data_IF_891937459209
#
_entry.id   IF_891937459209
#
_cell.length_a   1.000
_cell.length_b   1.000
_cell.length_c   1.000
_cell.angle_alpha   90.00
_cell.angle_beta   90.00
_cell.angle_gamma   90.00
#
_symmetry.space_group_name_H-M   'P 1'
#
loop_
_entity.id
_entity.type
_entity.pdbx_description
1 polymer ?
#
# COMPACT_ATOMS: atom_id res chain seq x y z
N UNK A 1 -27.32 13.69 5.37
CA UNK A 1 -26.16 14.15 5.71
C UNK A 1 -25.11 13.00 4.96
N UNK A 2 -24.77 12.84 4.00
CA UNK A 2 -23.42 11.69 3.64
C UNK A 2 -22.44 11.44 5.03
N UNK A 3 -22.28 10.15 5.39
CA UNK A 3 -21.23 9.61 6.17
C UNK A 3 -19.85 8.76 5.41
N UNK A 4 -18.99 9.28 5.14
CA UNK A 4 -17.84 8.41 4.48
C UNK A 4 -16.60 7.89 6.23
N UNK A 5 -16.78 7.07 6.10
CA UNK A 5 -15.73 6.54 7.17
C UNK A 5 -15.04 5.13 6.46
N UNK A 6 -13.77 5.23 6.75
CA UNK A 6 -12.54 4.13 5.98
C UNK A 6 -12.44 2.93 7.02
N UNK A 7 -12.36 2.21 6.12
CA UNK A 7 -11.67 0.78 6.88
C UNK A 7 -10.39 0.42 7.66
N UNK A 8 -9.97 0.29 8.76
CA UNK A 8 -8.45 -0.41 9.39
C UNK A 8 -8.23 -1.89 9.51
N UNK A 9 -7.55 -2.56 8.61
CA UNK A 9 -7.50 -4.12 7.95
C UNK A 9 -8.35 -5.06 8.23
N UNK A 10 -8.70 -5.99 7.28
CA UNK A 10 -9.37 -6.74 7.53
C UNK A 10 -8.42 -8.14 7.20
N UNK A 11 -7.51 -9.09 7.66
CA UNK A 11 -7.72 -10.15 7.32
C UNK A 11 -7.57 -11.81 7.43
N UNK A 12 -8.04 -12.64 6.44
CA UNK A 12 -8.90 -13.98 7.06
C UNK A 12 -7.65 -15.00 6.75
N UNK A 13 -7.70 -15.88 7.58
CA UNK A 13 -6.43 -17.20 7.25
C UNK A 13 -6.92 -17.70 5.64
N UNK A 14 -5.90 -18.30 5.54
CA UNK A 14 -5.14 -19.19 4.14
C UNK A 14 -6.23 -20.00 3.42
N UNK A 15 -6.83 -20.36 4.36
CA UNK A 15 -7.73 -21.86 4.07
C UNK A 15 -9.26 -21.07 4.38
N UNK A 16 -9.74 -20.87 3.00
CA UNK A 16 -10.91 -20.34 2.49
C UNK A 16 -12.25 -21.27 2.94
N UNK A 17 -11.95 -21.20 4.13
CA UNK A 17 -13.24 -22.49 4.71
C UNK A 17 -13.35 -22.44 6.15
N UNK A 18 -12.09 -21.62 6.99
CA UNK A 18 -12.54 -21.70 8.66
C UNK A 18 -13.09 -20.26 8.38
N UNK A 19 -14.17 -20.24 9.16
CA UNK A 19 -15.06 -18.66 9.83
C UNK A 19 -14.30 -18.16 10.38
N UNK A 20 -12.91 -17.98 10.38
CA UNK A 20 -11.75 -17.17 11.56
C UNK A 20 -11.16 -16.20 11.12
N UNK A 21 -11.67 -14.97 11.72
CA UNK A 21 -11.10 -13.79 10.97
C UNK A 21 -10.54 -12.88 12.69
N UNK A 22 -9.93 -11.77 11.58
CA UNK A 22 -9.42 -10.99 12.80
C UNK A 22 -10.69 -9.29 12.73
N UNK A 23 -10.29 -8.60 13.84
CA UNK A 23 -11.29 -7.59 13.94
C UNK A 23 -10.06 -6.75 14.63
N UNK A 24 -10.01 -5.38 13.90
CA UNK A 24 -9.07 -4.48 14.32
C UNK A 24 -10.26 -3.24 14.55
N UNK A 25 -10.34 -2.83 15.93
CA UNK A 25 -11.26 -1.97 16.36
C UNK A 25 -10.33 0.07 16.29
N UNK A 26 -10.46 0.51 15.34
CA UNK A 26 -10.61 1.90 15.25
C UNK A 26 -11.87 2.49 15.67
N UNK A 27 -12.11 3.77 16.33
CA UNK A 27 -13.26 3.95 16.47
C UNK A 27 -13.96 4.46 15.51
N UNK A 28 -14.97 4.04 15.29
CA UNK A 28 -16.51 4.67 14.38
C UNK A 28 -17.31 3.82 13.28
N UNK A 29 -17.10 2.31 13.48
CA UNK A 29 -18.26 1.50 12.86
C UNK A 29 -18.24 -0.02 13.27
N UNK A 30 -19.43 -0.64 12.68
CA UNK A 30 -19.60 -2.04 13.20
C UNK A 30 -18.71 -2.50 12.30
N UNK A 31 -18.07 -4.54 12.75
CA UNK A 31 -17.33 -5.02 12.47
C UNK A 31 -18.28 -6.07 10.98
N UNK A 32 -17.21 -6.12 9.72
CA UNK A 32 -17.61 -7.07 8.67
C UNK A 32 -16.52 -7.93 8.64
N UNK A 33 -16.72 -9.31 8.31
CA UNK A 33 -15.96 -10.07 7.21
C UNK A 33 -16.85 -10.49 6.10
N UNK A 34 -15.89 -10.07 4.94
CA UNK A 34 -16.20 -10.69 3.76
C UNK A 34 -15.70 -11.35 3.35
N UNK A 35 -15.99 -12.67 3.76
CA UNK A 35 -16.27 -13.93 1.73
C UNK A 35 -17.25 -15.16 2.18
N UNK A 36 -18.20 -14.92 2.64
CA UNK A 36 -19.25 -16.06 2.58
C UNK A 36 -19.83 -16.28 0.93
N UNK A 37 -19.54 -17.41 0.10
CA UNK A 37 -20.41 -17.51 -0.91
C UNK A 37 -21.92 -18.19 -0.12
N UNK A 38 -22.51 -17.47 0.20
CA UNK A 38 -23.93 -17.53 0.28
C UNK A 38 -24.36 -16.49 1.57
N UNK A 39 -25.40 -15.52 0.98
CA UNK A 39 -26.16 -14.78 1.83
C UNK A 39 -26.78 -15.27 2.71
N UNK A 40 -26.56 -15.05 3.90
CA UNK A 40 -27.00 -14.92 5.21
C UNK A 40 -26.84 -14.30 5.86
N UNK A 41 -28.11 -13.16 6.01
CA UNK A 41 -27.67 -11.88 7.26
C UNK A 41 -27.68 -13.14 8.68
N UNK A 42 -26.55 -12.87 9.39
CA UNK A 42 -26.57 -12.88 10.48
C UNK A 42 -26.64 -11.33 12.11
N UNK A 43 -27.54 -12.00 12.58
CA UNK A 43 -27.69 -10.60 13.53
C UNK A 43 -26.86 -10.53 15.01
N UNK A 44 -25.72 -10.62 14.94
CA UNK A 44 -24.78 -10.64 16.19
C UNK A 44 -24.63 -9.48 17.12
N UNK A 45 -25.43 -9.08 18.20
CA UNK A 45 -25.21 -7.64 18.99
C UNK A 45 -24.00 -7.67 19.14
N UNK A 46 -23.09 -5.98 19.22
CA UNK A 46 -21.75 -5.81 19.54
C UNK A 46 -21.65 -5.61 20.60
N UNK A 47 -20.42 -5.34 21.25
CA UNK A 47 -20.45 -4.41 23.08
C UNK A 47 -20.07 -3.46 22.68
N UNK A 48 -21.19 -2.59 23.43
CA UNK A 48 -21.11 -0.84 23.59
C UNK A 48 -20.06 -0.57 24.53
N UNK A 49 -19.20 -0.27 24.43
CA UNK A 49 -18.11 0.70 25.23
C UNK A 49 -17.27 1.62 24.91
N UNK A 50 -17.48 2.90 24.15
CA UNK A 50 -16.34 3.78 24.27
C UNK A 50 -17.31 4.99 23.69
N UNK A 51 -16.83 6.32 24.52
CA UNK A 51 -17.64 7.37 23.74
C UNK A 51 -16.75 7.95 22.37
N UNK A 52 -16.71 8.46 21.30
CA UNK A 52 -15.87 9.37 20.59
C UNK A 52 -15.75 10.48 21.08
N UNK A 53 -14.55 10.93 21.11
CA UNK A 53 -13.62 12.60 21.15
C UNK A 53 -13.90 13.19 19.73
N UNK A 54 -13.72 14.18 19.53
CA UNK A 54 -14.11 14.90 18.01
C UNK A 54 -12.82 15.45 17.41
N UNK A 55 -12.76 15.21 15.99
CA UNK A 55 -12.00 15.68 15.24
C UNK A 55 -10.50 15.73 14.83
N UNK A 56 -10.45 15.19 13.89
CA UNK A 56 -8.69 15.75 12.98
C UNK A 56 -8.86 14.94 11.81
N UNK A 57 -8.95 15.71 10.61
CA UNK A 57 -8.21 15.79 9.62
C UNK A 57 -7.02 14.96 9.23
N UNK A 58 -6.48 14.08 9.25
CA UNK A 58 -5.42 13.54 9.07
C UNK A 58 -5.05 12.25 7.76
N UNK A 59 -4.08 12.51 6.95
CA UNK A 59 -3.81 11.87 5.59
C UNK A 59 -4.14 10.23 6.14
N UNK A 60 -4.98 9.68 4.86
CA UNK A 60 -4.57 8.14 4.37
C UNK A 60 -3.31 8.03 4.65
N UNK A 61 -2.67 6.97 5.68
CA UNK A 61 -1.57 6.59 5.91
C UNK A 61 -1.89 5.32 4.47
N UNK A 62 -1.41 4.77 3.52
CA UNK A 62 -1.20 3.93 2.68
C UNK A 62 -0.82 2.54 3.62
N UNK A 63 -0.94 1.14 3.84
CA UNK A 63 -0.80 0.45 4.85
C UNK A 63 0.63 0.07 4.50
N UNK A 64 1.22 0.16 2.67
CA UNK A 64 2.34 -0.29 2.40
C UNK A 64 3.68 0.81 2.30
N UNK A 65 3.39 1.99 3.17
CA UNK A 65 4.42 3.52 3.61
C UNK A 65 5.03 3.03 4.94
N UNK A 66 6.24 3.01 5.01
CA UNK A 66 7.10 2.89 6.55
C UNK A 66 7.45 4.11 6.46
N UNK A 67 6.98 5.23 7.24
CA UNK A 67 7.30 6.61 7.59
C UNK A 67 7.27 6.86 8.95
N UNK A 68 8.09 7.31 9.58
CA UNK A 68 8.20 8.05 10.71
C UNK A 68 8.40 9.36 10.94
N UNK A 69 8.02 9.96 10.32
CA UNK A 69 7.34 11.60 10.31
C UNK A 69 7.00 12.07 12.17
N UNK A 70 7.03 13.03 12.45
CA UNK A 70 6.56 13.60 13.60
C UNK A 70 4.82 13.56 13.87
N UNK A 71 4.35 12.03 13.85
CA UNK A 71 2.98 12.09 13.61
C UNK A 71 2.63 11.57 15.55
N UNK A 72 2.26 13.24 16.25
CA UNK A 72 1.74 12.43 17.29
C UNK A 72 0.62 12.53 17.33
N UNK A 73 0.57 10.72 16.97
CA UNK A 73 -1.45 10.61 17.10
C UNK A 73 -1.34 10.59 18.81
N UNK A 74 -2.08 11.30 19.56
CA UNK A 74 -3.00 11.27 20.73
C UNK A 74 -4.23 9.95 20.82
N UNK A 75 -4.40 8.98 19.38
CA UNK A 75 -5.22 8.25 19.25
C UNK A 75 -5.39 6.78 19.64
N UNK A 76 -4.67 6.55 20.65
CA UNK A 76 -4.63 5.09 20.84
C UNK A 76 -5.40 4.93 22.35
N UNK A 77 -6.05 5.12 22.91
CA UNK A 77 -6.92 5.08 24.33
C UNK A 77 -7.57 3.80 24.07
N UNK A 78 -7.05 2.29 23.94
CA UNK A 78 -7.43 0.82 23.97
C UNK A 78 -7.77 1.21 22.54
N UNK A 79 -6.87 0.96 21.82
CA UNK A 79 -7.77 0.01 20.19
C UNK A 79 -7.04 -1.38 20.68
N UNK A 80 -8.37 -2.28 21.02
CA UNK A 80 -8.32 -3.92 20.77
C UNK A 80 -8.47 -4.31 19.61
N UNK A 81 -7.71 -5.46 19.19
CA UNK A 81 -8.01 -6.49 18.31
C UNK A 81 -8.83 -7.41 19.22
N UNK A 82 -9.85 -8.12 18.33
CA UNK A 82 -10.69 -9.34 18.67
C UNK A 82 -10.77 -9.99 17.79
N UNK A 83 -11.01 -11.20 17.68
CA UNK A 83 -11.02 -12.78 17.00
C UNK A 83 -12.01 -13.53 17.16
N UNK A 84 -12.70 -13.89 15.85
CA UNK A 84 -13.91 -15.10 15.81
C UNK A 84 -12.82 -16.36 15.00
N UNK A 85 -13.76 -17.32 15.46
CA UNK A 85 -13.44 -18.94 14.73
C UNK A 85 -14.93 -19.47 13.61
N UNK A 86 -15.97 -18.67 14.02
CA UNK A 86 -17.35 -18.71 13.99
C UNK A 86 -18.16 -18.04 13.18
N UNK A 87 -17.33 -17.08 12.64
CA UNK A 87 -17.99 -16.10 11.75
C UNK A 87 -19.64 -15.24 12.10
N UNK A 88 -18.88 -14.94 13.67
CA UNK A 88 -19.66 -14.18 14.03
C UNK A 88 -20.79 -14.64 14.93
N UNK A 89 -20.92 -15.96 14.66
CA UNK A 89 -22.15 -16.48 15.68
C UNK A 89 -21.99 -16.84 16.98
N UNK A 90 -20.64 -16.47 17.49
CA UNK A 90 -20.86 -15.82 18.92
C UNK A 90 -20.01 -14.31 19.19
N UNK A 91 -20.53 -13.62 20.11
CA UNK A 91 -19.41 -12.47 20.07
C UNK A 91 -18.01 -12.96 19.73
N UNK A 92 -17.38 -11.72 19.43
CA UNK A 92 -15.79 -11.98 19.39
C UNK A 92 -14.77 -11.94 20.40
N UNK A 93 -14.26 -12.71 20.47
CA UNK A 93 -13.35 -12.87 21.91
C UNK A 93 -12.05 -11.79 21.49
N UNK A 94 -11.78 -10.80 22.59
CA UNK A 94 -10.29 -9.86 22.30
C UNK A 94 -9.36 -10.64 22.49
N UNK A 95 -8.52 -10.82 21.79
CA UNK A 95 -7.15 -10.83 21.34
C UNK A 95 -6.14 -10.05 21.56
N UNK A 96 -5.82 -9.30 21.86
CA UNK A 96 -5.25 -8.10 22.40
C UNK A 96 -5.66 -6.38 22.74
N UNK A 97 -4.92 -5.51 23.54
CA UNK A 97 -5.50 -4.73 23.74
C UNK A 97 -4.30 -3.57 23.08
N UNK A 98 -4.45 -2.28 23.00
CA UNK A 98 -3.07 -1.80 22.51
C UNK A 98 -2.28 -2.16 21.54
N UNK A 99 -3.12 -2.27 20.35
CA UNK A 99 -2.84 -2.65 18.79
C UNK A 99 -2.53 -1.98 17.68
N UNK A 100 -1.68 -1.76 16.61
CA UNK A 100 -2.13 -1.22 15.58
C UNK A 100 -3.07 -1.61 14.24
N UNK A 101 -2.33 -3.41 14.41
CA UNK A 101 -2.55 -3.99 13.39
C UNK A 101 -2.30 -5.18 13.99
N UNK A 102 -2.85 -6.40 12.91
CA UNK A 102 -2.47 -7.64 13.40
C UNK A 102 -3.04 -8.60 11.80
N UNK A 103 -1.89 -9.33 11.42
CA UNK A 103 -2.35 -10.20 10.13
C UNK A 103 -2.11 -11.34 10.58
N UNK A 104 -2.03 -12.26 9.28
CA UNK A 104 -1.75 -14.06 8.84
C UNK A 104 -1.12 -13.88 8.45
N UNK A 105 0.60 -14.00 8.52
CA UNK A 105 1.68 -14.14 7.30
C UNK A 105 1.44 -14.77 6.70
N UNK A 106 0.35 -15.71 6.67
CA UNK A 106 -0.02 -16.96 5.48
C UNK A 106 -1.42 -16.24 4.67
N UNK A 107 -1.26 -15.04 4.22
CA UNK A 107 -1.69 -14.24 3.47
C UNK A 107 -1.90 -14.66 2.28
N UNK A 108 -0.48 -14.96 2.22
CA UNK A 108 -0.73 -15.57 0.24
C UNK A 108 -0.23 -17.27 0.47
N UNK A 109 -0.10 -17.45 -0.75
CA UNK A 109 -0.22 -19.41 -1.19
C UNK A 109 1.22 -19.97 -0.89
N UNK A 110 2.31 -18.59 -0.89
CA UNK A 110 3.87 -19.18 -0.94
C UNK A 110 4.32 -19.47 0.57
N UNK A 111 3.00 -19.26 1.97
CA UNK A 111 4.18 -19.42 2.72
C UNK A 111 3.45 -20.71 3.32
N UNK A 112 3.10 -22.04 2.72
CA UNK A 112 3.01 -23.48 3.40
C UNK A 112 4.01 -23.69 4.16
N UNK A 113 5.16 -23.59 4.71
CA UNK A 113 5.71 -23.89 5.61
C UNK A 113 5.05 -23.08 7.51
N UNK A 114 4.74 -22.29 7.39
CA UNK A 114 4.40 -20.81 8.31
C UNK A 114 3.00 -21.50 9.30
N UNK A 115 3.08 -21.92 10.29
CA UNK A 115 1.65 -22.84 11.25
C UNK A 115 0.52 -22.11 10.85
N UNK A 116 -0.65 -22.60 10.38
CA UNK A 116 -1.81 -21.93 9.66
C UNK A 116 -2.46 -20.70 10.48
N UNK A 117 -2.10 -20.72 12.16
CA UNK A 117 -2.80 -19.99 13.39
C UNK A 117 -1.47 -18.77 13.55
N UNK A 118 -0.64 -18.61 13.25
CA UNK A 118 0.71 -17.86 13.45
C UNK A 118 -0.46 -16.71 13.16
N UNK A 119 -0.51 -15.63 14.18
CA UNK A 119 -1.05 -14.03 14.22
C UNK A 119 0.28 -13.52 14.23
N UNK A 120 0.92 -12.45 13.73
CA UNK A 120 1.65 -11.14 13.60
C UNK A 120 0.72 -10.02 14.06
N UNK A 121 1.51 -8.95 15.48
CA UNK A 121 0.77 -8.25 15.55
C UNK A 121 2.09 -6.65 15.87
N UNK A 122 0.93 -6.08 15.48
CA UNK A 122 1.89 -4.53 15.68
C UNK A 122 1.41 -3.82 17.00
N UNK A 123 1.86 -4.49 18.18
CA UNK A 123 1.74 -4.19 19.81
C UNK A 123 2.34 -2.66 20.30
N UNK A 124 1.77 -2.15 20.86
CA UNK A 124 2.69 -0.96 21.74
C UNK A 124 2.32 -1.71 23.08
N UNK A 125 3.91 -0.96 24.14
CA UNK A 125 3.54 -1.24 25.65
C UNK A 125 2.34 -0.53 25.87
N UNK A 126 1.35 -0.78 27.15
CA UNK A 126 0.71 -0.78 27.35
C UNK A 126 0.80 0.94 28.56
N UNK A 127 -0.34 1.97 28.00
CA UNK A 127 -0.33 2.95 28.29
C UNK A 127 0.65 3.54 29.60
N UNK A 128 1.42 4.47 29.46
CA UNK A 128 1.90 5.09 30.61
C UNK A 128 1.27 5.95 31.66
N UNK A 129 1.87 6.22 32.65
CA UNK A 129 0.64 6.73 33.85
C UNK A 129 -0.25 8.30 33.72
N UNK A 130 -0.05 8.50 32.48
CA UNK A 130 -0.28 10.11 31.70
C UNK A 130 -1.77 9.12 30.71
N UNK A 131 -1.64 8.18 30.34
CA UNK A 131 -2.54 7.55 29.58
C UNK A 131 -2.46 7.42 28.10
N UNK A 132 -0.87 8.10 27.87
CA UNK A 132 -0.15 8.30 26.45
C UNK A 132 0.22 7.15 26.21
N UNK A 133 0.74 6.59 24.51
CA UNK A 133 1.54 5.84 24.02
C UNK A 133 2.22 6.40 23.15
N UNK A 134 3.53 6.05 22.49
CA UNK A 134 4.18 6.70 21.95
C UNK A 134 4.32 5.73 20.78
N UNK A 135 4.50 5.66 19.50
CA UNK A 135 5.32 5.01 18.65
C UNK A 135 6.84 3.86 18.78
N UNK A 136 7.28 4.76 19.41
CA UNK A 136 8.48 4.44 20.21
C UNK A 136 8.97 3.50 20.66
N UNK A 137 7.17 2.69 21.40
CA UNK A 137 6.83 1.59 22.48
C UNK A 137 6.40 0.32 21.67
N UNK A 138 6.66 0.68 20.23
CA UNK A 138 5.71 -0.33 18.87
C UNK A 138 6.74 -1.54 18.88
N UNK A 139 5.94 -2.72 19.23
CA UNK A 139 6.71 -4.06 19.03
C UNK A 139 5.85 -4.75 17.81
N UNK A 140 7.11 -5.67 17.24
CA UNK A 140 6.19 -7.10 16.30
C UNK A 140 5.68 -8.08 17.34
N UNK A 141 5.00 -8.59 17.91
CA UNK A 141 4.61 -9.55 18.46
C UNK A 141 4.14 -10.45 17.33
N UNK A 142 4.14 -11.83 18.18
CA UNK A 142 3.65 -12.93 17.33
C UNK A 142 3.14 -14.07 18.60
N UNK A 143 2.10 -14.81 18.01
CA UNK A 143 1.77 -15.89 18.78
C UNK A 143 1.17 -16.78 17.64
N UNK A 144 0.98 -18.61 17.96
CA UNK A 144 0.71 -19.46 17.52
C UNK A 144 -0.66 -19.69 17.63
N UNK A 145 -1.16 -19.30 18.98
CA UNK A 145 -2.60 -20.06 19.42
C UNK A 145 -3.65 -18.74 20.12
N UNK A 146 -4.12 -18.13 19.10
CA UNK A 146 -4.61 -16.49 19.51
C UNK A 146 -3.94 -15.72 20.59
N UNK A 147 -2.54 -15.68 21.01
CA UNK A 147 -2.50 -15.01 22.22
C UNK A 147 -2.47 -15.55 23.54
N UNK A 148 -2.60 -16.66 23.24
CA UNK A 148 -2.55 -17.76 24.69
C UNK A 148 -1.00 -17.42 25.27
N UNK A 149 -0.37 -17.52 24.31
CA UNK A 149 1.38 -17.27 24.65
C UNK A 149 1.45 -16.46 23.60
N UNK A 150 2.17 -15.29 24.15
CA UNK A 150 2.94 -14.31 23.64
C UNK A 150 4.27 -13.63 23.65
N UNK A 151 4.65 -13.81 22.09
CA UNK A 151 6.19 -13.71 21.82
C UNK A 151 6.85 -12.67 20.84
N UNK A 152 7.96 -11.70 21.83
CA UNK A 152 8.41 -10.88 20.78
C UNK A 152 9.19 -11.24 19.26
N UNK A 153 8.80 -10.75 18.31
CA UNK A 153 9.28 -11.01 17.09
C UNK A 153 10.91 -10.46 17.11
N UNK A 154 11.70 -10.73 17.08
CA UNK A 154 13.27 -10.28 17.16
C UNK A 154 13.79 -10.16 15.70
N UNK A 155 13.68 -8.77 15.22
CA UNK A 155 14.30 -8.35 13.90
C UNK A 155 16.15 -8.66 13.76
N UNK A 156 16.23 -7.31 15.29
CA UNK A 156 17.67 -7.44 15.25
C UNK A 156 17.96 -7.47 16.68
N UNK A 157 19.73 -7.40 16.91
CA UNK A 157 20.05 -8.17 18.24
C UNK A 157 20.26 -6.32 19.01
N UNK A 158 19.48 -5.37 19.13
CA UNK A 158 19.73 -3.99 19.35
C UNK A 158 18.38 -3.58 20.33
N UNK A 159 19.02 -2.83 21.42
CA UNK A 159 18.47 -2.76 22.53
C UNK A 159 17.18 -1.12 22.94
N UNK A 160 17.41 -0.78 21.78
CA UNK A 160 16.95 0.85 21.11
C UNK A 160 15.85 0.96 19.93
N UNK A 161 14.91 0.19 19.61
CA UNK A 161 14.29 0.32 18.17
C UNK A 161 12.77 0.43 18.62
N UNK A 162 12.19 0.60 17.29
CA UNK A 162 11.26 0.53 17.38
C UNK A 162 10.48 -0.05 15.84
N UNK A 163 9.67 -0.66 16.42
CA UNK A 163 8.69 -1.44 15.15
C UNK A 163 7.84 -0.29 14.41
N UNK A 164 8.27 0.10 13.10
CA UNK A 164 7.55 0.90 12.57
C UNK A 164 5.67 0.98 12.03
N UNK A 165 5.95 -0.22 11.11
CA UNK A 165 4.91 -1.32 10.60
C UNK A 165 5.37 -2.70 10.48
N UNK A 166 4.64 -3.70 9.55
CA UNK A 166 4.78 -4.23 9.19
C UNK A 166 3.79 -4.57 8.15
N UNK A 167 3.55 -5.75 6.66
CA UNK A 167 2.85 -5.95 5.78
C UNK A 167 3.83 -7.67 5.16
N UNK A 168 2.64 -8.29 4.63
CA UNK A 168 2.81 -9.30 3.95
C UNK A 168 2.30 -8.23 2.33
N UNK A 169 3.75 -8.52 1.21
CA UNK A 169 3.53 -8.36 -0.28
C UNK A 169 3.62 -9.70 -0.66
N UNK A 170 2.90 -10.37 -1.53
CA UNK A 170 3.47 -11.20 -2.29
C UNK A 170 3.48 -12.71 -1.74
N UNK A 171 5.12 -13.27 -1.76
CA UNK A 171 5.78 -14.37 -0.62
C UNK A 171 6.27 -13.74 0.18
N UNK A 172 6.84 -12.33 0.58
CA UNK A 172 7.36 -11.65 1.63
C UNK A 172 6.42 -10.82 2.35
N UNK A 173 7.08 -11.31 4.10
CA UNK A 173 6.89 -10.31 4.99
C UNK A 173 7.74 -9.45 5.16
N UNK A 174 7.43 -7.93 5.67
CA UNK A 174 8.34 -7.05 5.54
C UNK A 174 7.75 -6.48 6.96
N UNK A 175 9.02 -5.82 7.44
CA UNK A 175 8.43 -4.97 8.67
C UNK A 175 9.73 -4.08 8.96
N UNK A 176 9.69 -2.81 9.22
CA UNK A 176 11.11 -1.48 9.64
C UNK A 176 11.00 -1.29 10.79
N UNK A 177 12.53 -1.57 11.22
CA UNK A 177 12.53 -1.16 12.46
C UNK A 177 13.13 0.19 12.09
N UNK A 178 12.75 1.27 13.30
CA UNK A 178 14.02 2.63 13.83
C UNK A 178 14.68 2.82 14.95
N UNK A 179 15.86 2.89 14.52
CA UNK A 179 16.34 3.33 15.51
C UNK A 179 16.22 4.76 16.31
N UNK A 180 16.11 4.30 17.98
CA UNK A 180 15.31 5.62 18.96
C UNK A 180 16.06 6.46 18.80
N UNK A 181 17.19 6.75 18.98
CA UNK A 181 18.69 7.75 18.67
C UNK A 181 19.05 8.45 17.73
N UNK A 182 19.30 7.94 16.21
CA UNK A 182 19.60 7.81 15.23
C UNK A 182 18.54 7.86 14.30
N UNK A 183 17.68 7.81 14.22
CA UNK A 183 16.15 7.64 13.64
C UNK A 183 16.66 6.61 12.59
N UNK A 184 17.90 5.99 12.44
CA UNK A 184 18.12 5.60 11.15
C UNK A 184 16.97 4.28 10.69
N UNK A 185 16.04 3.81 9.81
CA UNK A 185 15.29 2.60 9.45
C UNK A 185 15.82 1.44 8.90
N UNK A 186 15.64 0.33 9.13
CA UNK A 186 16.29 -0.73 8.80
C UNK A 186 14.96 -1.47 8.26
N UNK A 187 14.79 -2.07 7.00
CA UNK A 187 14.42 -2.78 6.47
C UNK A 187 14.08 -4.52 6.35
N UNK A 188 13.79 -5.31 7.34
CA UNK A 188 13.62 -6.87 7.09
C UNK A 188 12.22 -7.75 6.28
N UNK A 189 13.05 -9.07 5.96
CA UNK A 189 12.22 -9.46 5.01
C UNK A 189 12.26 -11.16 5.60
N UNK A 190 11.12 -11.48 5.33
CA UNK A 190 10.76 -13.40 6.03
C UNK A 190 10.10 -13.89 5.03
N UNK A 191 10.49 -15.01 4.36
CA UNK A 191 10.27 -15.77 3.83
C UNK A 191 8.81 -17.43 4.13
N UNK A 192 9.09 -17.43 5.73
CA UNK A 192 8.80 -18.32 6.13
C UNK A 192 7.65 -17.26 7.65
N UNK A 193 7.85 -16.41 7.83
CA UNK A 193 7.22 -15.91 9.04
C UNK A 193 8.29 -15.88 10.40
N UNK A 194 9.00 -16.66 10.04
CA UNK A 194 9.85 -17.29 11.27
C UNK A 194 11.13 -16.98 11.29
N UNK A 195 12.12 -16.57 10.24
CA UNK A 195 13.01 -16.39 10.06
C UNK A 195 13.09 -14.82 9.25
N UNK A 196 14.12 -14.03 10.13
CA UNK A 196 13.99 -12.69 9.49
C UNK A 196 15.54 -12.38 8.91
N UNK A 197 15.58 -11.97 8.12
CA UNK A 197 16.65 -10.93 7.36
C UNK A 197 16.74 -9.38 6.84
N UNK A 198 17.97 -8.96 7.73
CA UNK A 198 17.83 -7.29 7.29
C UNK A 198 18.50 -7.19 5.70
N UNK A 199 17.34 -6.12 5.08
CA UNK A 199 17.84 -5.72 3.49
C UNK A 199 18.87 -5.15 3.65
N UNK A 200 19.80 -5.39 2.63
CA UNK A 200 20.53 -4.67 2.32
C UNK A 200 20.22 -4.21 0.94
N UNK A 201 19.99 -2.13 1.15
CA UNK A 201 19.52 -1.48 0.26
C UNK A 201 21.05 -0.28 0.49
N UNK A 202 21.68 -0.33 -1.06
CA UNK A 202 22.86 0.86 -1.32
C UNK A 202 22.41 1.76 -0.75
N UNK A 203 23.62 2.35 -0.07
CA UNK A 203 23.86 3.84 0.54
C UNK A 203 24.24 4.38 -0.81
N UNK A 204 23.52 5.28 -1.21
CA UNK A 204 24.41 5.98 -2.24
C UNK A 204 25.83 7.85 -1.42
N UNK A 205 25.19 8.12 -0.07
CA UNK A 205 25.73 8.63 0.42
C UNK A 205 25.68 8.44 1.92
N UNK A 206 26.42 9.17 3.03
CA UNK A 206 26.10 9.40 4.81
C UNK A 206 24.03 9.53 4.76
N UNK A 207 23.92 9.73 3.87
CA UNK A 207 22.50 9.82 3.98
C UNK A 207 21.72 8.49 4.66
N UNK A 208 20.70 9.35 5.61
CA UNK A 208 19.42 8.43 6.55
C UNK A 208 18.16 7.82 5.44
N UNK A 209 18.16 6.56 5.52
CA UNK A 209 16.84 6.46 5.19
C UNK A 209 15.30 6.62 6.15
N UNK A 210 14.68 7.34 5.31
CA UNK A 210 13.37 7.69 6.58
C UNK A 210 12.52 7.36 6.15
N UNK A 211 11.93 6.73 4.33
CA UNK A 211 10.59 6.47 4.44
C UNK A 211 10.99 5.19 3.24
N UNK A 212 9.99 4.09 3.26
CA UNK A 212 10.36 3.34 2.44
C UNK A 212 8.31 2.93 1.52
N UNK A 213 8.36 2.92 0.51
CA UNK A 213 7.02 2.66 -0.33
C UNK A 213 7.07 1.40 -0.74
N UNK A 214 6.49 0.28 0.41
CA UNK A 214 6.34 -0.65 -0.86
C UNK A 214 5.85 -0.97 -1.55
N UNK A 215 6.32 -1.22 -3.34
CA UNK A 215 5.06 -1.18 -4.52
C UNK A 215 5.00 -2.38 -4.62
N UNK A 216 3.70 -2.62 -5.64
CA UNK A 216 3.30 -3.52 -6.46
C UNK A 216 4.79 -4.65 -6.96
N UNK A 217 4.62 -5.61 -6.56
CA UNK A 217 6.07 -6.57 -6.58
C UNK A 217 5.16 -7.98 -7.32
N UNK A 218 6.69 -8.73 -6.89
CA UNK A 218 6.24 -10.16 -7.65
C UNK A 218 6.72 -11.00 -6.66
N UNK A 219 6.68 -12.43 -6.93
CA UNK A 219 6.25 -13.29 -5.87
C UNK A 219 7.81 -13.25 -6.23
N UNK A 220 8.79 -13.17 -7.24
CA UNK A 220 10.21 -13.75 -6.90
C UNK A 220 11.25 -12.32 -6.99
N UNK A 221 10.82 -10.83 -6.46
CA UNK A 221 11.00 -9.41 -6.47
C UNK A 221 10.43 -8.40 -6.06
N UNK A 222 10.88 -7.79 -4.56
CA UNK A 222 10.13 -6.81 -4.33
C UNK A 222 10.40 -5.43 -5.35
N UNK A 223 9.51 -4.39 -5.07
CA UNK A 223 9.83 -3.60 -5.87
C UNK A 223 9.53 -2.46 -4.48
N UNK A 224 10.83 -1.59 -4.10
CA UNK A 224 10.64 -0.48 -3.21
C UNK A 224 11.12 0.89 -3.72
N UNK A 225 10.29 1.72 -3.20
CA UNK A 225 11.03 3.20 -3.45
C UNK A 225 11.16 3.73 -2.24
N UNK A 226 12.07 4.18 -2.41
CA UNK A 226 13.41 4.65 -1.08
C UNK A 226 13.84 6.44 -0.90
N UNK A 227 13.27 6.93 0.24
CA UNK A 227 13.74 8.10 -0.09
C UNK A 227 14.52 8.84 1.10
N UNK A 228 15.37 9.45 0.63
CA UNK A 228 17.00 9.76 1.68
C UNK A 228 16.92 10.78 2.18
N UNK A 229 15.75 11.40 2.18
CA UNK A 229 15.93 12.78 3.21
C UNK A 229 13.69 13.21 3.41
N UNK A 230 13.62 13.13 4.72
CA UNK A 230 11.83 13.58 4.71
C UNK A 230 11.16 14.41 4.24
N UNK A 231 11.93 15.94 3.37
CA UNK A 231 11.68 16.82 2.55
C UNK A 231 11.51 16.44 1.39
N UNK A 232 12.02 15.31 0.81
CA UNK A 232 12.50 14.65 -0.75
C UNK A 232 10.97 14.66 -1.05
N UNK A 233 10.10 14.87 -1.95
CA UNK A 233 8.99 15.40 -2.95
C UNK A 233 9.55 13.63 -4.05
N UNK A 234 10.41 13.60 -3.88
CA UNK A 234 10.87 12.21 -5.16
C UNK A 234 11.60 11.06 -4.44
N UNK A 235 11.72 9.91 -5.17
CA UNK A 235 12.67 9.16 -4.04
C UNK A 235 13.82 7.96 -5.08
N UNK A 236 13.80 6.84 -5.13
CA UNK A 236 14.75 5.96 -5.72
C UNK A 236 14.09 4.68 -5.95
N UNK A 237 13.73 4.01 -6.76
CA UNK A 237 13.40 2.43 -6.99
C UNK A 237 13.99 1.77 -7.04
N UNK A 238 13.96 1.04 -6.67
CA UNK A 238 14.77 -0.27 -5.87
C UNK A 238 14.00 -1.85 -6.20
N UNK A 239 15.09 -2.45 -6.97
CA UNK A 239 14.70 -3.77 -7.21
C UNK A 239 15.49 -4.96 -5.97
N UNK A 240 14.57 -5.82 -5.84
CA UNK A 240 15.43 -7.05 -4.81
C UNK A 240 15.75 -8.10 -6.09
N UNK A 241 16.21 -8.81 -5.03
CA UNK A 241 16.83 -10.55 -5.58
C UNK A 241 15.61 -11.47 -5.15
N UNK A 242 15.68 -12.48 -5.38
CA UNK A 242 14.71 -13.32 -5.26
C UNK A 242 14.09 -13.44 -4.18
N UNK A 243 14.94 -12.94 -2.48
CA UNK A 243 14.65 -13.45 -0.98
C UNK A 243 14.56 -12.33 -0.66
N UNK A 244 14.19 -11.10 -1.36
CA UNK A 244 14.35 -9.76 -0.90
C UNK A 244 15.09 -8.80 -0.13
N UNK A 245 16.71 -9.46 0.06
CA UNK A 245 17.59 -9.47 0.89
C UNK A 245 18.34 -8.12 0.48
N UNK A 246 18.58 -8.28 -0.67
CA UNK A 246 19.47 -7.16 -1.21
C UNK A 246 18.95 -6.84 -2.50
N UNK A 247 19.09 -5.46 -2.77
CA UNK A 247 18.56 -4.51 -3.43
C UNK A 247 19.87 -3.34 -4.81
N UNK A 248 19.24 -3.64 -5.87
CA UNK A 248 20.13 -2.84 -6.64
C UNK A 248 19.24 -1.59 -7.20
N UNK A 249 19.63 -0.73 -7.30
CA UNK A 249 18.84 1.05 -7.90
C UNK A 249 18.33 0.79 -9.15
N UNK A 250 17.32 0.92 -10.08
CA UNK A 250 17.04 0.84 -11.03
C UNK A 250 16.64 2.27 -11.85
N UNK A 251 15.69 2.92 -10.86
CA UNK A 251 15.81 4.96 -11.54
C UNK A 251 15.70 5.66 -9.71
N UNK A 252 16.32 6.93 -10.03
CA UNK A 252 16.69 7.99 -9.32
C UNK A 252 15.28 8.60 -10.00
N UNK A 253 14.83 9.63 -8.53
CA UNK A 253 14.24 10.95 -8.68
C UNK A 253 12.79 10.54 -8.89
N UNK A 254 11.77 9.22 -8.78
CA UNK A 254 11.16 8.81 -9.27
C UNK A 254 9.66 9.63 -8.22
N UNK A 255 8.91 10.06 -9.23
CA UNK A 255 7.97 11.19 -8.43
C UNK A 255 6.58 10.87 -7.19
N UNK A 256 7.25 11.61 -6.49
CA UNK A 256 6.24 11.24 -4.84
C UNK A 256 4.88 12.75 -4.54
N UNK A 257 3.70 12.04 -4.11
CA UNK A 257 3.42 13.13 -3.54
C UNK A 257 3.50 13.47 -2.29
N UNK A 258 2.59 14.66 -1.68
CA UNK A 258 2.83 14.74 -0.17
C UNK A 258 2.50 13.27 1.06
N UNK A 259 1.51 12.73 0.75
CA UNK A 259 0.79 11.09 1.21
C UNK A 259 2.21 10.04 0.88
N UNK A 260 3.73 10.56 0.34
CA UNK A 260 4.62 9.86 0.32
C UNK A 260 4.00 8.31 -0.51
N UNK A 261 2.90 8.67 -1.80
CA UNK A 261 2.56 7.84 -2.75
C UNK A 261 3.41 7.99 -3.86
N UNK A 262 3.53 7.05 -4.64
CA UNK A 262 4.82 6.96 -5.51
C UNK A 262 3.78 7.07 -6.89
N UNK A 263 4.52 7.58 -7.71
CA UNK A 263 3.87 7.30 -9.61
C UNK A 263 4.48 6.02 -10.05
N UNK A 264 4.10 5.00 -9.94
CA UNK A 264 3.98 3.84 -10.14
C UNK A 264 3.37 2.77 -10.44
N UNK A 265 3.00 2.34 -11.60
CA UNK A 265 1.92 1.25 -11.76
C UNK A 265 2.71 0.18 -12.60
N UNK A 266 2.42 -0.86 -12.04
CA UNK A 266 2.68 -2.40 -12.56
C UNK A 266 1.88 -2.85 -13.83
N UNK A 267 2.48 -3.37 -14.73
CA UNK A 267 1.61 -3.26 -16.21
C UNK A 267 1.19 -4.72 -16.05
N UNK A 268 -0.41 -5.12 -15.55
CA UNK A 268 -0.88 -6.42 -15.32
C UNK A 268 -0.51 -7.68 -16.00
N UNK A 269 -0.38 -9.01 -15.37
CA UNK A 269 0.10 -9.87 -16.85
C UNK A 269 1.39 -9.95 -17.64
N UNK A 270 2.21 -8.91 -17.49
CA UNK A 270 3.33 -8.71 -18.26
C UNK A 270 4.37 -8.83 -16.85
N UNK A 271 4.96 -9.90 -16.38
CA UNK A 271 6.12 -9.26 -15.36
C UNK A 271 7.24 -9.07 -15.82
N UNK A 272 7.70 -7.38 -15.01
CA UNK A 272 8.64 -6.89 -15.83
C UNK A 272 8.30 -5.62 -16.76
N UNK A 273 7.21 -5.41 -16.71
CA UNK A 273 6.73 -4.39 -17.03
C UNK A 273 6.24 -2.85 -16.48
N UNK A 274 6.85 -1.59 -16.27
CA UNK A 274 6.81 -1.07 -15.13
C UNK A 274 6.34 0.59 -15.70
N UNK A 275 5.78 1.50 -15.49
CA UNK A 275 5.54 2.70 -15.92
C UNK A 275 5.72 3.13 -14.74
N UNK A 276 6.50 4.24 -14.79
CA UNK A 276 7.01 5.19 -13.63
C UNK A 276 7.65 6.93 -14.10
N UNK A 277 6.89 7.62 -13.34
CA UNK A 277 7.43 8.98 -13.72
C UNK A 277 8.50 9.43 -12.75
N UNK A 278 9.11 10.07 -13.29
CA UNK A 278 10.57 10.53 -12.67
C UNK A 278 10.44 12.57 -12.80
N UNK A 279 11.19 13.01 -11.88
CA UNK A 279 11.32 14.10 -11.46
C UNK A 279 13.10 14.65 -12.41
N UNK A 280 12.64 15.40 -13.20
CA UNK A 280 13.76 15.90 -14.01
C UNK A 280 14.19 17.51 -13.62
N UNK A 281 13.47 17.79 -12.91
CA UNK A 281 14.20 19.17 -12.14
C UNK A 281 14.33 18.82 -10.46
N UNK A 282 14.87 17.88 -10.71
CA UNK A 282 15.30 17.86 -9.10
C UNK A 282 16.24 18.79 -8.62
N UNK A 283 17.24 19.05 -9.21
CA UNK A 283 18.41 20.55 -8.74
C UNK A 283 17.73 21.65 -8.72
N UNK A 284 16.78 21.77 -9.35
CA UNK A 284 16.89 23.70 -9.76
C UNK A 284 15.58 24.20 -8.57
N UNK A 285 15.08 23.20 -8.07
CA UNK A 285 13.87 23.57 -6.93
C UNK A 285 14.16 23.53 -5.61
N UNK A 286 14.29 24.11 -4.84
CA UNK A 286 14.41 23.85 -3.31
C UNK A 286 12.90 23.42 -2.81
N UNK A 287 12.39 22.39 -1.70
CA UNK A 287 11.22 21.27 -1.80
C UNK A 287 10.65 22.83 -1.24
N UNK A 288 9.85 23.76 -2.15
CA UNK A 288 8.47 24.12 -1.45
C UNK A 288 6.80 23.72 -2.70
N UNK A 289 6.58 23.00 -1.79
CA UNK A 289 4.94 23.20 -2.36
C UNK A 289 4.67 23.17 -4.04
N UNK A 290 5.24 23.41 -4.65
CA UNK A 290 4.76 23.01 -6.17
C UNK A 290 4.83 21.84 -7.17
N UNK A 291 3.97 21.49 -6.99
CA UNK A 291 3.74 20.03 -7.93
C UNK A 291 4.83 20.15 -8.75
N UNK A 292 6.19 19.49 -8.68
CA UNK A 292 7.09 19.38 -9.35
C UNK A 292 6.80 18.32 -10.83
N UNK A 293 7.38 19.37 -12.15
CA UNK A 293 7.20 18.86 -13.24
C UNK A 293 7.49 17.29 -13.52
N UNK A 294 6.36 16.48 -13.90
CA UNK A 294 6.67 14.58 -13.75
C UNK A 294 6.97 14.01 -15.41
N UNK A 295 7.87 13.41 -15.34
CA UNK A 295 8.05 12.78 -16.83
C UNK A 295 7.88 11.40 -16.31
N UNK A 296 7.19 10.29 -17.50
CA UNK A 296 7.19 8.57 -17.33
C UNK A 296 8.30 8.72 -18.25
N UNK A 297 9.20 8.10 -18.05
CA UNK A 297 10.48 7.35 -18.43
C UNK A 297 9.90 5.33 -18.65
N UNK A 298 8.88 4.62 -19.36
CA UNK A 298 9.03 3.40 -20.27
C UNK A 298 10.23 2.81 -19.78
N UNK A 299 10.74 1.46 -18.88
CA UNK A 299 11.94 1.19 -18.98
C UNK A 299 12.34 0.62 -20.29
N UNK A 300 11.79 0.84 -21.52
CA UNK A 300 11.65 0.03 -22.75
C UNK A 300 11.87 1.39 -23.55
N UNK A 301 12.63 2.07 -24.04
CA UNK A 301 12.69 2.96 -25.31
C UNK A 301 11.16 3.70 -25.73
N UNK A 302 11.56 4.97 -26.14
CA UNK A 302 11.52 5.68 -26.92
C UNK A 302 10.19 7.08 -27.14
N UNK A 303 8.95 6.56 -26.70
CA UNK A 303 7.96 7.85 -26.20
C UNK A 303 7.90 8.00 -24.64
N UNK A 304 8.00 9.55 -24.91
CA UNK A 304 7.95 10.20 -23.36
C UNK A 304 6.40 10.57 -22.90
N UNK A 305 5.66 9.30 -22.63
CA UNK A 305 4.14 9.56 -22.38
C UNK A 305 4.24 10.22 -21.29
N UNK A 306 3.62 11.49 -20.49
CA UNK A 306 3.75 12.05 -19.06
C UNK A 306 2.11 11.64 -18.52
N UNK A 307 1.88 9.96 -17.68
CA UNK A 307 0.67 9.82 -17.34
C UNK A 307 0.74 10.91 -16.33
N UNK A 308 -0.61 11.23 -16.31
CA UNK A 308 -1.27 11.99 -15.00
C UNK A 308 -1.73 11.16 -13.82
N UNK A 309 -1.06 10.72 -12.97
CA UNK A 309 -1.35 9.65 -11.98
C UNK A 309 -2.20 11.56 -11.00
N UNK A 310 -3.67 10.65 -11.20
CA UNK A 310 -4.62 11.92 -10.78
C UNK A 310 -4.76 11.32 -9.32
N UNK A 311 -3.47 11.75 -8.30
CA UNK A 311 -3.82 11.07 -6.52
C UNK A 311 -5.06 11.28 -6.16
N UNK A 312 -5.80 12.46 -6.58
CA UNK A 312 -7.10 12.52 -5.65
C UNK A 312 -8.01 11.55 -6.12
N UNK A 313 -8.20 10.74 -7.39
CA UNK A 313 -9.02 9.82 -7.93
C UNK A 313 -8.80 8.68 -8.11
N UNK A 314 -8.28 7.38 -7.01
CA UNK A 314 -8.46 5.83 -7.01
C UNK A 314 -8.80 5.77 -8.83
N UNK A 315 -9.66 6.08 -9.38
CA UNK A 315 -10.17 5.36 -10.63
C UNK A 315 -9.22 5.64 -11.88
N UNK A 316 -8.25 6.80 -11.50
CA UNK A 316 -7.21 6.65 -12.95
C UNK A 316 -5.99 6.69 -13.02
N UNK A 317 -5.72 5.77 -12.40
CA UNK A 317 -3.90 5.36 -12.71
C UNK A 317 -4.60 4.74 -14.03
N UNK A 318 -2.98 4.32 -15.15
CA UNK A 318 -2.86 3.60 -16.22
C UNK A 318 -3.32 2.11 -15.61
N UNK A 319 -4.59 2.28 -16.35
CA UNK A 319 -5.46 0.80 -16.37
C UNK A 319 -4.65 -0.49 -16.97
N UNK A 320 -3.93 -1.28 -16.74
CA UNK A 320 -3.74 -2.35 -16.73
C UNK A 320 -4.79 -3.43 -16.15
N UNK A 321 -5.25 -4.29 -17.20
CA UNK A 321 -6.19 -5.87 -16.62
C UNK A 321 -5.77 -6.99 -16.35
N UNK A 322 -5.82 -7.66 -15.31
CA UNK A 322 -5.49 -9.34 -15.80
C UNK A 322 -6.61 -10.18 -16.49
N UNK A 323 -7.52 -8.97 -16.52
CA UNK A 323 -8.59 -9.62 -17.54
C UNK A 323 -8.25 -9.48 -19.23
N UNK A 324 -7.41 -8.37 -19.67
CA UNK A 324 -6.79 -7.83 -20.55
C UNK A 324 -5.27 -7.75 -20.90
N UNK A 325 -4.83 -8.62 -20.95
CA UNK A 325 -3.46 -9.10 -21.39
C UNK A 325 -3.07 -7.87 -22.44
N UNK A 326 -1.97 -7.15 -22.12
CA UNK A 326 -1.24 -6.30 -23.25
C UNK A 326 -1.94 -5.32 -23.43
N UNK A 327 -3.27 -4.60 -23.07
CA UNK A 327 -4.25 -3.83 -23.18
C UNK A 327 -4.09 -2.76 -22.58
N UNK A 328 -3.44 -1.67 -22.11
CA UNK A 328 -2.96 -0.14 -21.70
C UNK A 328 -4.22 0.48 -21.66
N UNK A 329 -4.43 1.70 -20.91
CA UNK A 329 -5.36 2.78 -20.95
C UNK A 329 -4.41 3.89 -20.01
N UNK A 330 -4.13 5.03 -20.57
CA UNK A 330 -3.76 6.01 -19.78
C UNK A 330 -4.00 7.63 -19.94
N UNK A 331 -4.40 7.98 -19.22
CA UNK A 331 -4.27 9.73 -19.27
C UNK A 331 -3.18 10.08 -19.05
N UNK A 332 -3.13 11.48 -20.36
CA UNK A 332 -1.95 12.16 -19.94
C UNK A 332 -1.66 12.80 -21.47
N UNK A 333 -0.17 13.44 -21.61
CA UNK A 333 0.24 14.39 -22.82
C UNK A 333 1.69 13.74 -23.57
N UNK A 334 1.84 14.27 -24.52
CA UNK A 334 3.12 14.76 -24.66
C UNK A 334 3.79 15.75 -24.76
N UNK A 335 4.95 15.76 -24.25
CA UNK A 335 5.81 16.82 -23.99
C UNK A 335 6.90 16.58 -22.55
N UNK A 336 7.41 17.88 -22.51
CA UNK A 336 8.32 17.71 -21.93
C UNK A 336 7.92 17.53 -20.34
N UNK A 337 6.87 18.31 -19.99
CA UNK A 337 6.48 18.18 -18.88
C UNK A 337 4.98 17.19 -19.24
N UNK A 338 4.67 17.18 -17.64
CA UNK A 338 2.89 17.06 -17.27
C UNK A 338 2.06 18.11 -17.60
N UNK A 339 0.79 18.09 -18.05
CA UNK A 339 0.14 18.95 -18.62
C UNK A 339 -0.82 19.18 -16.83
N UNK A 340 -1.94 20.01 -16.99
CA UNK A 340 -2.96 20.72 -15.98
C UNK A 340 -3.91 19.05 -16.77
N UNK A 341 -4.76 18.28 -15.86
CA UNK A 341 -5.42 17.24 -16.11
C UNK A 341 -6.77 17.36 -17.65
N UNK A 342 -7.00 18.50 -17.71
CA UNK A 342 -8.31 19.12 -18.22
C UNK A 342 -7.51 19.46 -19.96
N UNK A 343 -6.02 19.26 -19.99
CA UNK A 343 -5.17 19.41 -20.98
C UNK A 343 -4.39 18.24 -21.41
N UNK A 344 -5.15 17.17 -21.01
CA UNK A 344 -4.51 15.59 -21.16
C UNK A 344 -5.25 14.99 -22.33
N UNK A 345 -4.66 14.36 -22.62
CA UNK A 345 -5.84 12.93 -23.99
C UNK A 345 -5.35 11.63 -23.27
N UNK A 346 -6.56 10.75 -23.79
CA UNK A 346 -6.80 9.32 -23.15
C UNK A 346 -5.78 8.73 -24.62
N UNK A 347 -4.95 7.89 -24.13
CA UNK A 347 -3.68 7.10 -24.94
C UNK A 347 -4.39 5.42 -24.68
N UNK A 348 -3.98 5.04 -25.77
CA UNK A 348 -4.17 3.42 -25.77
C UNK A 348 -2.80 2.50 -26.15
N UNK A 349 -1.98 1.86 -25.95
CA UNK A 349 -1.71 0.93 -25.86
C UNK A 349 -2.05 -0.67 -26.31
N UNK A 350 -1.60 -1.32 -27.29
CA UNK A 350 -1.91 -2.91 -27.31
C UNK A 350 -0.65 -4.10 -27.26
N UNK A 351 0.52 -3.31 -27.06
CA UNK A 351 1.48 -4.15 -26.77
C UNK A 351 2.28 -4.22 -25.65
N UNK A 352 1.35 -3.74 -24.32
CA UNK A 352 2.11 -3.75 -23.27
C UNK A 352 2.68 -2.70 -22.90
N UNK A 353 2.42 -1.27 -23.17
CA UNK A 353 3.28 -0.47 -23.03
C UNK A 353 4.08 0.82 -23.85
N UNK A 354 4.11 -0.54 -25.37
CA UNK A 354 5.79 -0.34 -25.96
C UNK A 354 5.67 0.90 -26.92
N UNK A 355 4.25 0.87 -27.29
CA UNK A 355 3.81 1.80 -28.56
C UNK A 355 2.48 2.63 -27.91
N UNK A 356 2.02 3.34 -28.26
CA UNK A 356 0.77 4.34 -28.09
C UNK A 356 0.39 5.27 -29.18
N UNK A 357 -1.33 5.09 -29.20
CA UNK A 357 -2.29 6.08 -29.99
C UNK A 357 -2.81 6.83 -29.12
N UNK A 358 -2.96 8.10 -29.41
CA UNK A 358 -4.16 8.81 -28.74
C UNK A 358 -5.46 8.16 -29.16
N UNK A 359 -6.16 7.81 -28.15
CA UNK A 359 -7.60 7.41 -28.53
C UNK A 359 -9.04 7.98 -28.62
N UNK A 360 -8.60 8.86 -27.89
CA UNK A 360 -9.76 9.53 -27.07
C UNK A 360 -9.16 11.43 -26.95
N UNK A 361 -9.61 12.31 -27.55
CA UNK A 361 -9.38 13.13 -26.95
C UNK A 361 -10.03 14.38 -25.43
N UNK A 362 -9.27 14.69 -24.83
CA UNK A 362 -9.31 15.21 -22.84
C UNK A 362 -9.44 13.60 -22.38
N UNK A 363 -9.66 13.86 -20.97
CA UNK A 363 -9.34 12.31 -20.20
C UNK A 363 -10.48 11.67 -19.96
N UNK A 364 -10.41 10.54 -19.74
CA UNK A 364 -11.69 9.42 -19.94
C UNK A 364 -11.46 8.73 -18.83
N UNK A 365 -12.49 8.14 -17.99
CA UNK A 365 -12.33 6.85 -17.62
C UNK A 365 -12.82 6.14 -18.72
N UNK A 366 -12.31 5.07 -18.25
CA UNK A 366 -11.45 3.49 -19.28
C UNK A 366 -12.11 2.14 -18.30
N UNK A 367 -12.93 1.14 -18.89
CA UNK A 367 -12.80 -0.26 -18.00
C UNK A 367 -12.49 -0.90 -19.34
N UNK A 368 -12.29 -2.41 -19.06
CA UNK A 368 -12.09 -3.46 -19.88
C UNK A 368 -13.17 -4.43 -20.08
N UNK A 369 -13.67 -4.67 -20.88
CA UNK A 369 -14.34 -5.89 -21.07
C UNK A 369 -14.60 -6.95 -22.23
N UNK A 370 -14.83 -8.12 -21.68
CA UNK A 370 -14.40 -9.36 -23.15
C UNK A 370 -12.75 -9.36 -23.16
N UNK A 371 -12.27 -10.01 -21.42
CA UNK A 371 -11.13 -10.00 -22.02
C UNK A 371 -10.00 -8.63 -22.99
N UNK A 372 -10.57 -7.61 -22.43
CA UNK A 372 -10.00 -6.76 -23.41
C UNK A 372 -10.38 -6.34 -24.90
N UNK A 373 -11.77 -7.14 -24.99
CA UNK A 373 -12.40 -7.36 -26.72
C UNK A 373 -13.27 -5.85 -26.52
N UNK A 374 -14.03 -5.64 -25.23
CA UNK A 374 -14.42 -4.37 -25.28
C UNK A 374 -14.01 -2.91 -24.32
N UNK A 375 -14.09 -1.98 -25.00
CA UNK A 375 -13.40 -0.60 -24.05
C UNK A 375 -14.19 -0.08 -24.11
N UNK A 376 -14.84 0.25 -22.60
CA UNK A 376 -15.91 1.60 -22.65
C UNK A 376 -15.12 2.56 -21.82
N UNK A 377 -15.70 3.80 -22.40
CA UNK A 377 -14.62 5.13 -22.30
C UNK A 377 -16.03 6.13 -21.84
N UNK A 378 -16.05 6.88 -21.08
CA UNK A 378 -17.07 8.06 -20.36
C UNK A 378 -16.04 9.12 -20.34
N UNK A 379 -16.16 10.26 -20.56
CA UNK A 379 -15.75 11.70 -20.59
C UNK A 379 -15.46 11.77 -18.70
N UNK A 380 -13.99 12.32 -18.65
CA UNK A 380 -14.11 12.80 -17.08
C UNK A 380 -13.92 14.33 -17.05
N UNK A 381 -14.66 14.93 -17.09
CA UNK A 381 -15.10 16.19 -16.77
C UNK A 381 -16.04 16.44 -15.49
N UNK A 382 -16.29 17.26 -14.75
CA UNK A 382 -17.05 17.67 -13.67
C UNK A 382 -18.75 18.10 -14.05
N UNK A 383 -18.81 17.66 -14.78
CA UNK A 383 -20.20 17.59 -15.01
C UNK A 383 -21.36 16.08 -15.73
N UNK A 384 -21.96 16.29 -15.60
CA UNK A 384 -23.06 15.30 -15.72
C UNK A 384 -23.12 14.92 -16.96
N UNK A 385 -22.94 13.32 -16.97
CA UNK A 385 -22.04 12.48 -18.49
C UNK A 385 -23.70 11.73 -18.75
N UNK A 386 -24.11 12.00 -20.11
CA UNK A 386 -24.99 10.93 -21.41
C UNK A 386 -24.68 10.47 -22.03
N UNK A 387 -23.39 10.29 -22.37
CA UNK A 387 -23.05 9.45 -23.45
C UNK A 387 -21.31 8.86 -23.06
N UNK A 388 -21.40 7.64 -23.50
CA UNK A 388 -20.24 6.72 -23.24
C UNK A 388 -20.13 6.63 -24.49
N UNK A 389 -18.41 6.35 -25.01
CA UNK A 389 -18.34 5.69 -26.03
C UNK A 389 -17.67 4.26 -25.47
N UNK A 390 -17.35 3.38 -27.15
CA UNK A 390 -16.94 2.14 -27.04
C UNK A 390 -16.39 1.56 -27.85
N UNK A 391 -15.40 0.30 -28.06
CA UNK A 391 -14.93 -0.33 -28.93
C UNK A 391 -14.82 -1.86 -29.03
N UNK A 392 -14.52 -2.38 -29.83
CA UNK A 392 -14.75 -3.77 -30.00
C UNK A 392 -13.89 -4.20 -30.43
N UNK A 393 -13.05 -3.35 -30.91
CA UNK A 393 -11.67 -3.47 -31.75
C UNK A 393 -10.25 -3.11 -30.79
N UNK A 394 -10.57 -2.78 -30.00
CA UNK A 394 -9.13 -2.11 -29.47
C UNK A 394 -9.11 -1.21 -29.93
N UNK A 395 -9.66 0.16 -29.72
CA UNK A 395 -9.91 1.73 -30.24
C UNK A 395 -9.27 2.01 -31.56
#
# INVERSE_FOLDING_TARGET
MRFSYTPVSLSLPPAAHDRTCLLHYGIGQPPQCQHSFTTEKTNGALPTSSKPSLFSNNPVVTENTFDFGPRRLNYFSDSPTYYTRDGFTTPPKKLLSYTHKCEWPVSSKSFDEAPEVLIHCLAFKGLKDDGSTTFDDAQLVQSPDFFETKEPVVLGTHHRFAVVNFVTKESFLLAAEKHLTTGDMSLYVSLDARTWAKANIPQTSNLRQDSYTILESTEHSLIVDVKESPEDTYGNLMFSNSNGTYFVRSKRYTNRNEDDTVDFEKIQNIDGVYIVNVVNNYDSHPPRRRKAPSHADPIRSGLKLAFTFAFDNFSLRPLSSKAAPGVVMGVGNVGPYLLPWGECDTYLSEDGGITWKVALGHPHKYEFGDQGGLIVAVRDDNVPITLFQYSIDRG
#
